data_IF_686278528107
#
_entry.id   IF_686278528107
#
_cell.length_a   1.000
_cell.length_b   1.000
_cell.length_c   1.000
_cell.angle_alpha   90.00
_cell.angle_beta   90.00
_cell.angle_gamma   90.00
#
_symmetry.space_group_name_H-M   'P 1'
#
loop_
_entity.id
_entity.type
_entity.pdbx_description
1 polymer ?
#
# COMPACT_ATOMS: atom_id res chain seq x y z
N UNK A 1 17.40 11.01 -5.75
CA UNK A 1 16.18 10.64 -4.63
C UNK A 1 15.08 10.47 -5.90
N UNK A 2 14.20 9.50 -5.53
CA UNK A 2 12.94 8.99 -6.70
C UNK A 2 12.13 10.23 -6.63
N UNK A 3 11.72 10.58 -7.76
CA UNK A 3 9.97 11.51 -7.73
C UNK A 3 9.12 10.97 -7.95
N UNK A 4 7.87 11.49 -7.42
CA UNK A 4 6.34 11.46 -7.66
C UNK A 4 6.49 10.38 -8.76
N UNK A 5 6.83 10.43 -9.67
CA UNK A 5 6.41 9.10 -10.85
C UNK A 5 7.30 7.95 -10.65
N UNK A 6 8.25 8.05 -9.66
CA UNK A 6 9.23 6.72 -9.40
C UNK A 6 8.13 6.26 -8.27
N UNK A 7 7.94 6.52 -7.50
CA UNK A 7 6.83 6.65 -6.38
C UNK A 7 5.70 5.78 -6.23
N UNK A 8 5.13 6.32 -7.76
CA UNK A 8 3.80 5.65 -8.37
C UNK A 8 4.05 4.07 -8.54
N UNK A 9 5.47 4.28 -9.87
CA UNK A 9 5.00 3.14 -10.39
C UNK A 9 5.76 1.81 -9.33
N UNK A 10 5.81 1.84 -8.16
CA UNK A 10 6.03 1.31 -6.84
C UNK A 10 4.42 0.42 -6.81
N UNK A 11 3.36 0.91 -7.58
CA UNK A 11 1.59 0.92 -7.48
C UNK A 11 1.19 0.21 -8.73
N UNK A 12 2.09 0.15 -9.88
CA UNK A 12 1.64 -0.30 -11.33
C UNK A 12 1.59 -2.04 -11.15
N UNK A 13 2.12 -2.65 -10.58
CA UNK A 13 2.49 -3.80 -10.74
C UNK A 13 1.17 -4.17 -9.45
N UNK A 14 -0.04 -4.33 -9.56
CA UNK A 14 -1.26 -4.70 -8.54
C UNK A 14 -0.48 -6.74 -8.58
N UNK A 15 -1.57 -6.75 -6.65
CA UNK A 15 -1.24 -8.34 -6.73
C UNK A 15 -2.48 -8.90 -7.74
N UNK A 16 -1.90 -9.89 -8.02
CA UNK A 16 -2.85 -10.94 -9.12
C UNK A 16 -4.00 -11.35 -8.45
N UNK A 17 -4.12 -11.77 -7.07
CA UNK A 17 -4.99 -11.97 -6.35
C UNK A 17 -5.58 -10.84 -5.25
N UNK A 18 -7.11 -11.02 -4.54
CA UNK A 18 -7.39 -10.19 -3.78
C UNK A 18 -8.14 -10.92 -2.81
N UNK A 19 -8.51 -10.38 -1.51
CA UNK A 19 -9.18 -10.95 -0.79
C UNK A 19 -10.54 -10.51 -0.43
N UNK A 20 -10.88 -9.06 -1.01
CA UNK A 20 -12.18 -8.78 -0.86
C UNK A 20 -11.99 -7.51 -2.00
N UNK A 21 -13.11 -7.43 -2.95
CA UNK A 21 -13.47 -6.29 -3.82
C UNK A 21 -13.51 -4.93 -3.05
N UNK A 22 -12.79 -4.69 -1.82
CA UNK A 22 -13.00 -3.22 -1.43
C UNK A 22 -11.10 -3.61 -1.99
N UNK A 23 -10.29 -4.69 -1.65
CA UNK A 23 -9.06 -4.29 -2.00
C UNK A 23 -8.33 -3.60 -2.77
N UNK A 24 -8.76 -3.49 -4.51
CA UNK A 24 -8.16 -3.21 -5.33
C UNK A 24 -8.59 -1.57 -4.97
N UNK A 25 -10.05 -0.81 -4.76
CA UNK A 25 -10.24 0.19 -4.86
C UNK A 25 -9.63 0.81 -3.56
N UNK A 26 -9.33 0.14 -2.17
CA UNK A 26 -8.06 0.82 -1.54
C UNK A 26 -6.83 1.05 -1.35
N UNK A 27 -6.56 0.15 -2.86
CA UNK A 27 -5.16 -0.15 -3.24
C UNK A 27 -4.70 1.54 -3.89
N UNK A 28 -5.93 1.76 -4.94
CA UNK A 28 -5.80 3.14 -5.35
C UNK A 28 -5.42 4.30 -4.81
N UNK A 29 -6.67 4.24 -4.07
CA UNK A 29 -6.55 5.40 -2.90
C UNK A 29 -5.47 5.55 -2.33
N UNK A 30 -5.03 4.46 -1.22
CA UNK A 30 -3.44 4.73 -0.88
C UNK A 30 -2.07 5.06 -1.87
N UNK A 31 -2.38 4.63 -2.87
CA UNK A 31 -1.57 5.26 -3.94
C UNK A 31 -1.91 6.69 -4.24
N UNK A 32 -2.78 6.94 -4.27
CA UNK A 32 -3.53 8.16 -4.65
C UNK A 32 -2.61 9.54 -3.43
N UNK A 33 -3.25 9.04 -2.28
CA UNK A 33 -2.97 9.81 -1.07
C UNK A 33 -0.78 9.99 -1.06
N UNK A 34 -0.21 8.44 -1.39
CA UNK A 34 1.41 8.57 -1.03
C UNK A 34 1.86 9.24 -2.44
N UNK A 35 0.81 9.28 -3.40
CA UNK A 35 1.79 10.45 -4.42
C UNK A 35 1.72 11.79 -4.49
N UNK A 36 0.19 12.48 -3.47
CA UNK A 36 0.42 13.48 -3.13
C UNK A 36 1.05 14.03 -2.34
N UNK A 37 1.98 13.46 -1.44
CA UNK A 37 3.22 13.50 -0.78
C UNK A 37 4.60 13.67 -1.06
N UNK A 38 4.97 14.54 -0.34
CA UNK A 38 6.14 15.26 -0.34
C UNK A 38 7.10 13.87 -0.91
N UNK A 39 7.91 13.19 -1.79
CA UNK A 39 8.86 12.21 -1.87
C UNK A 39 9.47 11.80 -0.86
N UNK A 40 9.64 10.81 -0.33
CA UNK A 40 10.57 10.02 1.11
C UNK A 40 11.75 9.99 0.36
N UNK A 41 12.81 10.22 1.50
CA UNK A 41 14.46 10.51 1.28
C UNK A 41 14.83 9.31 1.26
N UNK A 42 14.23 7.75 1.85
CA UNK A 42 14.45 6.65 2.04
C UNK A 42 13.53 5.45 2.34
N UNK A 43 13.99 4.51 2.03
CA UNK A 43 12.77 3.40 2.16
C UNK A 43 12.11 3.31 3.41
N UNK A 44 12.61 3.64 4.47
CA UNK A 44 12.05 3.58 5.44
C UNK A 44 10.88 4.38 6.11
N UNK A 45 11.49 5.91 5.75
CA UNK A 45 10.64 6.39 5.11
C UNK A 45 9.20 6.48 4.54
N UNK A 46 9.15 5.81 3.12
CA UNK A 46 8.45 5.70 2.90
C UNK A 46 7.44 4.61 3.31
N UNK A 47 8.28 3.27 3.90
CA UNK A 47 7.20 2.59 4.92
C UNK A 47 6.58 3.24 5.59
N UNK A 48 7.09 4.30 6.45
CA UNK A 48 6.26 4.77 7.89
C UNK A 48 5.35 5.53 6.88
N UNK A 49 5.51 6.18 5.87
CA UNK A 49 4.21 7.10 4.93
C UNK A 49 3.63 5.67 4.56
N UNK A 50 3.76 5.18 3.94
CA UNK A 50 2.63 3.99 3.58
C UNK A 50 1.56 3.60 4.06
N UNK A 51 2.29 3.42 5.78
CA UNK A 51 1.59 2.71 6.55
C UNK A 51 0.28 3.91 7.78
N UNK A 52 0.79 4.78 7.25
CA UNK A 52 0.54 6.00 8.11
C UNK A 52 -0.63 5.98 6.68
N UNK A 53 -0.72 6.12 5.31
CA UNK A 53 -1.85 6.39 4.64
C UNK A 53 -2.92 5.10 4.30
N UNK A 54 -2.56 3.82 4.59
CA UNK A 54 -2.85 2.57 5.07
C UNK A 54 -4.31 2.51 5.91
N UNK A 55 -3.20 3.15 6.81
CA UNK A 55 -4.42 3.60 8.03
C UNK A 55 -5.80 4.50 8.15
N UNK A 56 -4.80 5.78 7.37
CA UNK A 56 -5.70 6.62 7.11
C UNK A 56 -7.08 5.86 5.73
N UNK A 57 -6.47 4.81 5.07
CA UNK A 57 -7.86 4.61 4.09
C UNK A 57 -8.65 3.74 4.52
N UNK A 58 -8.06 2.18 5.33
CA UNK A 58 -8.72 1.29 5.63
C UNK A 58 -9.14 1.55 7.09
N UNK A 59 -8.87 2.91 7.95
CA UNK A 59 -9.44 2.74 9.08
C UNK A 59 -8.48 2.52 10.36
N UNK A 60 -7.78 1.52 9.87
CA UNK A 60 -7.65 0.70 11.57
C UNK A 60 -5.63 0.29 10.98
N UNK A 61 -4.99 -0.24 11.58
CA UNK A 61 -3.23 -0.79 11.37
C UNK A 61 -3.60 -2.19 10.99
N UNK A 62 -3.03 -2.55 10.05
CA UNK A 62 -2.97 -4.09 9.17
C UNK A 62 -2.45 -4.81 10.45
N UNK A 63 -1.10 -3.84 10.24
CA UNK A 63 -0.32 -4.82 11.06
C UNK A 63 -1.04 -5.34 12.78
N UNK A 64 -1.96 -4.95 13.31
CA UNK A 64 -2.49 -5.34 14.43
C UNK A 64 -3.16 -6.66 13.84
N UNK A 65 -3.11 -7.76 14.53
CA UNK A 65 -3.95 -9.01 14.48
C UNK A 65 -5.17 -8.72 15.01
N UNK A 66 -5.72 -8.20 15.86
CA UNK A 66 -6.59 -8.59 16.82
C UNK A 66 -7.48 -7.36 16.36
N UNK A 67 -7.47 -6.06 15.35
CA UNK A 67 -8.69 -5.77 14.75
C UNK A 67 -9.32 -6.10 13.28
N UNK A 68 -10.52 -5.98 13.96
CA UNK A 68 -11.23 -5.99 12.01
C UNK A 68 -11.61 -4.65 11.50
N UNK A 69 -11.40 -5.46 10.20
CA UNK A 69 -11.67 -4.30 9.39
C UNK A 69 -13.54 -3.51 9.33
N UNK A 70 -13.88 -2.90 9.27
CA UNK A 70 -14.98 -2.18 9.52
C UNK A 70 -15.44 -1.78 8.03
N UNK A 71 -16.80 -2.07 7.68
CA UNK A 71 -17.48 -1.79 5.81
C UNK A 71 -16.93 0.10 5.50
N UNK A 72 -16.04 0.35 5.20
CA UNK A 72 -16.01 1.53 5.07
C UNK A 72 -15.15 2.22 3.58
N UNK A 73 -14.52 0.74 2.12
CA UNK A 73 -14.87 1.76 1.60
C UNK A 73 -15.80 1.32 0.26
N UNK A 74 -16.20 2.38 -0.18
CA UNK A 74 -17.48 2.04 -1.49
C UNK A 74 -16.75 1.66 -2.69
N UNK A 75 -18.03 0.20 -2.95
CA UNK A 75 -17.54 -0.69 -4.01
C UNK A 75 -18.53 -0.49 -4.50
N UNK A 76 -18.97 -0.04 -6.09
CA UNK A 76 -20.35 0.20 -6.61
C UNK A 76 -21.30 1.01 -5.99
N UNK A 77 -20.85 1.82 -4.88
CA UNK A 77 -21.62 2.79 -3.97
C UNK A 77 -22.20 2.22 -3.05
N UNK A 78 -21.76 1.15 -2.50
CA UNK A 78 -21.98 -0.18 -1.85
C UNK A 78 -20.56 -0.22 -0.56
N UNK A 79 -21.02 -0.31 0.70
CA UNK A 79 -19.34 -0.14 1.60
C UNK A 79 -19.13 -1.36 1.78
N UNK A 80 -17.59 -2.05 1.73
CA UNK A 80 -17.44 -3.02 1.78
C UNK A 80 -16.11 -3.01 2.35
N UNK A 81 -15.70 -3.93 3.27
CA UNK A 81 -14.64 -4.46 4.36
C UNK A 81 -13.56 -4.39 2.98
N UNK A 82 -12.49 -4.11 3.71
CA UNK A 82 -10.58 -4.48 3.03
C UNK A 82 -10.48 -6.15 3.49
N UNK A 83 -9.39 -6.63 3.14
CA UNK A 83 -9.14 -8.17 3.67
C UNK A 83 -7.72 -8.04 4.21
N UNK A 84 -8.14 -7.35 5.60
CA UNK A 84 -6.71 -7.03 6.15
C UNK A 84 -5.57 -8.61 6.06
N UNK A 85 -5.72 -9.60 6.48
CA UNK A 85 -4.77 -10.48 5.86
C UNK A 85 -4.08 -10.34 4.87
N UNK A 86 -4.82 -10.50 3.68
CA UNK A 86 -4.43 -9.97 2.22
C UNK A 86 -3.35 -8.76 2.50
N UNK A 87 -3.74 -7.32 3.20
CA UNK A 87 -3.16 -6.32 3.26
C UNK A 87 -1.52 -6.77 3.96
N UNK A 88 -1.91 -7.39 4.71
CA UNK A 88 -0.42 -7.64 5.68
C UNK A 88 0.17 -8.18 5.63
N UNK A 89 -0.11 -9.65 4.72
CA UNK A 89 0.92 -10.97 3.71
C UNK A 89 1.37 -10.20 2.77
N UNK A 90 0.50 -9.95 1.85
CA UNK A 90 0.59 -9.43 0.23
C UNK A 90 1.21 -8.02 0.24
N UNK A 91 0.19 -7.11 0.76
CA UNK A 91 0.24 -5.47 -0.11
C UNK A 91 1.60 -5.12 0.70
N UNK A 92 1.36 -4.66 1.80
CA UNK A 92 2.59 -4.32 2.66
C UNK A 92 3.96 -5.10 2.13
N UNK A 93 4.46 -5.99 2.34
CA UNK A 93 5.80 -6.83 2.25
C UNK A 93 6.22 -6.50 0.66
N UNK A 94 5.02 -6.55 -0.28
CA UNK A 94 5.31 -6.19 -1.63
C UNK A 94 5.78 -4.96 -2.19
N UNK A 95 5.34 -3.85 -0.83
CA UNK A 95 5.07 -2.61 -1.65
C UNK A 95 6.60 -2.17 -0.78
N UNK A 96 6.91 -2.41 0.28
CA UNK A 96 8.53 -2.86 1.20
C UNK A 96 9.59 -2.64 0.44
N UNK A 97 9.37 -4.03 -0.30
CA UNK A 97 10.08 -4.87 -0.61
C UNK A 97 10.49 -3.84 -2.28
N UNK A 98 9.74 -3.32 -3.06
CA UNK A 98 9.79 -2.66 -4.18
C UNK A 98 10.35 -1.28 -3.81
N UNK A 99 10.43 -0.72 -2.84
CA UNK A 99 10.72 0.82 -2.22
C UNK A 99 12.09 0.10 -1.90
N UNK A 100 12.56 -0.58 -0.92
CA UNK A 100 14.04 -0.94 -0.66
C UNK A 100 14.57 -1.00 -2.12
N UNK A 101 14.09 -1.65 -3.32
CA UNK A 101 14.89 -1.45 -4.31
C UNK A 101 15.29 -0.28 -5.22
N UNK A 102 14.17 0.61 -5.14
CA UNK A 102 14.01 1.70 -5.51
C UNK A 102 14.86 2.21 -5.09
N UNK A 103 15.49 2.51 -3.37
CA UNK A 103 16.50 3.41 -2.35
C UNK A 103 17.53 2.54 -2.60
N UNK A 104 17.82 1.47 -3.28
CA UNK A 104 18.87 0.89 -3.71
C UNK A 104 19.46 -0.15 -2.03
N UNK A 105 18.38 -0.44 -1.42
CA UNK A 105 18.88 -1.12 -0.03
C UNK A 105 18.59 -2.54 -0.35
N UNK A 106 17.95 -2.99 -1.36
CA UNK A 106 17.90 -4.46 -1.82
C UNK A 106 18.68 -4.55 -2.78
N UNK A 107 19.70 -5.71 -3.51
CA UNK A 107 20.21 -5.57 -5.04
C UNK A 107 19.34 -5.81 -5.77
N UNK A 108 18.83 -5.09 -7.23
CA UNK A 108 17.83 -5.52 -7.63
C UNK A 108 18.31 -6.55 -8.60
N UNK A 109 18.24 -7.71 -8.38
CA UNK A 109 17.50 -8.41 -8.98
C UNK A 109 17.46 -8.66 -10.94
N UNK A 110 18.33 -8.25 -11.26
CA UNK A 110 18.24 -8.12 -12.85
C UNK A 110 18.03 -9.60 -13.60
N UNK A 111 16.73 -9.88 -14.04
CA UNK A 111 16.68 -11.13 -15.19
C UNK A 111 18.03 -10.99 -15.92
#
# INVERSE_FOLDING_TARGET
MPDSSEIARLFDRRPRHWGSPADPVAWNAVRDKVCAQIPPETATEFVALLRREIVEVVGVDVDDADVVAEPSVLVEGRPEAVHLPTWRTIVVPLLTARARQLYGELPTERP
#
